data_IF_409938145313
#
_entry.id   IF_409938145313
#
_cell.length_a   1.000
_cell.length_b   1.000
_cell.length_c   1.000
_cell.angle_alpha   90.00
_cell.angle_beta   90.00
_cell.angle_gamma   90.00
#
_symmetry.space_group_name_H-M   'P 1'
#
loop_
_entity.id
_entity.type
_entity.pdbx_description
1 polymer ?
#
# COMPACT_ATOMS: atom_id res chain seq x y z
N UNK A 1 -4.71 -48.83 -1.92
CA UNK A 1 -4.47 -47.32 -1.72
C UNK A 1 -4.09 -47.33 0.10
N UNK A 2 -2.57 -47.01 0.45
CA UNK A 2 -2.24 -47.66 1.97
C UNK A 2 -2.83 -46.68 2.82
N UNK A 3 -3.00 -47.05 3.95
CA UNK A 3 -3.09 -46.40 5.27
C UNK A 3 -2.46 -44.73 5.09
N UNK A 4 -1.37 -45.14 4.64
CA UNK A 4 -0.46 -43.63 4.75
C UNK A 4 -1.49 -42.58 4.08
N UNK A 5 -1.97 -42.56 3.03
CA UNK A 5 -2.38 -41.52 2.45
C UNK A 5 -3.83 -40.90 3.00
N UNK A 6 -4.96 -41.71 3.97
CA UNK A 6 -5.59 -41.33 4.66
C UNK A 6 -5.06 -40.67 6.09
N UNK A 7 -4.20 -41.00 6.29
CA UNK A 7 -3.68 -40.23 7.58
C UNK A 7 -2.82 -38.73 7.22
N UNK A 8 -2.37 -38.52 5.85
CA UNK A 8 -2.00 -37.29 5.94
C UNK A 8 -2.91 -36.67 5.24
N UNK A 9 -4.40 -36.94 4.89
CA UNK A 9 -5.30 -35.82 4.29
C UNK A 9 -6.46 -36.00 5.58
N UNK A 10 -6.40 -36.73 6.73
CA UNK A 10 -7.16 -36.30 7.60
C UNK A 10 -6.02 -35.44 8.82
N UNK A 11 -4.90 -35.44 8.77
CA UNK A 11 -3.70 -34.77 9.42
C UNK A 11 -3.93 -33.23 9.11
N UNK A 12 -3.79 -33.16 7.34
CA UNK A 12 -4.29 -31.74 6.93
C UNK A 12 -5.36 -30.90 7.16
N UNK A 13 -6.26 -31.79 7.35
CA UNK A 13 -7.94 -31.58 7.38
C UNK A 13 -8.05 -31.23 9.09
N UNK A 14 -7.99 -31.89 10.09
CA UNK A 14 -7.44 -31.55 11.09
C UNK A 14 -6.51 -30.65 11.38
N UNK A 15 -5.56 -30.36 11.04
CA UNK A 15 -4.49 -29.31 11.17
C UNK A 15 -5.18 -27.63 10.67
N UNK A 16 -6.36 -27.85 9.25
CA UNK A 16 -6.54 -26.83 8.83
C UNK A 16 -7.85 -26.61 9.89
N UNK A 17 -8.67 -26.98 10.03
CA UNK A 17 -9.61 -26.90 10.73
C UNK A 17 -9.31 -26.70 12.53
N UNK A 18 -8.19 -27.06 12.85
CA UNK A 18 -7.77 -26.35 14.20
C UNK A 18 -7.32 -25.34 14.00
N UNK A 19 -6.51 -24.64 12.88
CA UNK A 19 -5.79 -23.50 12.98
C UNK A 19 -7.40 -22.46 12.71
N UNK A 20 -8.36 -23.09 11.69
CA UNK A 20 -9.83 -22.12 12.04
C UNK A 20 -10.39 -21.69 13.28
N UNK A 21 -10.04 -22.95 13.83
CA UNK A 21 -10.77 -22.77 15.91
C UNK A 21 -9.56 -22.20 16.57
N UNK A 22 -8.50 -22.12 16.21
CA UNK A 22 -7.83 -20.91 16.89
C UNK A 22 -7.63 -19.86 15.92
N UNK A 23 -7.37 -19.31 15.18
CA UNK A 23 -7.15 -18.25 14.41
C UNK A 23 -8.79 -17.31 14.71
N UNK A 24 -9.82 -17.95 14.52
CA UNK A 24 -11.05 -17.23 14.83
C UNK A 24 -11.44 -16.45 16.30
N UNK A 25 -10.98 -17.33 17.01
CA UNK A 25 -11.17 -17.01 18.81
C UNK A 25 -10.10 -15.72 18.63
N UNK A 26 -9.08 -15.78 18.46
CA UNK A 26 -7.60 -14.78 18.62
C UNK A 26 -8.35 -13.71 17.93
N UNK A 27 -8.52 -13.15 16.58
CA UNK A 27 -9.60 -12.60 15.86
C UNK A 27 -10.12 -12.14 16.65
N UNK A 28 -11.44 -12.63 17.04
CA UNK A 28 -12.53 -12.46 18.12
C UNK A 28 -11.57 -11.52 19.07
N UNK A 29 -10.40 -12.22 19.80
CA UNK A 29 -9.84 -11.78 21.04
C UNK A 29 -9.46 -10.24 20.67
N UNK A 30 -8.88 -9.98 19.70
CA UNK A 30 -8.52 -8.65 19.13
C UNK A 30 -9.38 -7.93 19.01
N UNK A 31 -10.39 -8.47 18.26
CA UNK A 31 -11.57 -7.41 17.71
C UNK A 31 -12.04 -6.99 19.58
N UNK A 32 -12.09 -7.69 19.94
CA UNK A 32 -12.63 -7.40 21.39
C UNK A 32 -11.58 -6.26 22.32
N UNK A 33 -10.45 -6.75 22.11
CA UNK A 33 -9.17 -5.70 22.57
C UNK A 33 -9.32 -4.61 21.78
N UNK A 34 -9.22 -4.23 20.88
CA UNK A 34 -9.50 -3.14 19.81
C UNK A 34 -10.89 -2.47 20.25
N UNK A 35 -12.22 -3.09 20.66
CA UNK A 35 -13.12 -2.38 21.25
C UNK A 35 -13.15 -1.84 22.27
N UNK A 36 -12.71 -2.46 23.20
CA UNK A 36 -12.43 -2.12 24.60
C UNK A 36 -11.29 -0.90 24.88
N UNK A 37 -10.19 -0.75 23.82
CA UNK A 37 -9.54 0.39 23.48
C UNK A 37 -10.12 1.32 23.08
N UNK A 38 -10.80 1.34 22.56
CA UNK A 38 -11.83 2.67 21.52
C UNK A 38 -12.47 3.25 22.37
N UNK A 39 -13.27 2.03 23.96
CA UNK A 39 -14.37 2.32 24.70
C UNK A 39 -13.41 3.35 25.88
N UNK A 40 -12.51 2.83 26.47
CA UNK A 40 -11.17 3.36 27.15
C UNK A 40 -10.50 5.06 26.25
N UNK A 41 -10.33 5.27 25.28
CA UNK A 41 -10.31 6.04 24.74
C UNK A 41 -11.40 7.55 24.38
N UNK A 42 -12.79 6.66 24.10
CA UNK A 42 -13.45 7.80 24.28
C UNK A 42 -14.29 8.34 25.37
N UNK A 43 -13.67 7.52 26.53
CA UNK A 43 -14.04 8.33 27.68
C UNK A 43 -13.14 9.30 28.37
N UNK A 44 -11.60 9.02 27.77
CA UNK A 44 -10.82 10.35 28.29
C UNK A 44 -10.38 11.27 27.38
N UNK A 45 -11.03 11.65 26.54
CA UNK A 45 -11.34 12.89 25.66
C UNK A 45 -9.92 13.01 24.52
N UNK A 46 -8.79 11.97 24.31
CA UNK A 46 -8.32 12.30 23.54
C UNK A 46 -8.22 11.24 21.97
N UNK A 47 -8.86 11.02 21.14
CA UNK A 47 -8.45 10.68 20.05
C UNK A 47 -7.49 11.48 18.99
N UNK A 48 -6.53 10.63 18.56
CA UNK A 48 -5.45 11.52 17.82
C UNK A 48 -6.08 10.83 16.28
N UNK A 49 -7.17 11.21 16.05
CA UNK A 49 -7.94 10.74 14.42
C UNK A 49 -8.98 11.28 14.46
N UNK A 50 -9.01 12.17 13.28
CA UNK A 50 -10.14 13.03 12.69
C UNK A 50 -11.50 12.45 12.74
N UNK A 51 -12.75 12.66 13.18
CA UNK A 51 -13.89 12.47 13.17
C UNK A 51 -14.74 12.18 12.25
N UNK A 52 -13.81 11.53 10.82
CA UNK A 52 -14.76 11.28 10.21
C UNK A 52 -14.12 9.97 9.07
N UNK A 53 -13.72 9.09 9.75
CA UNK A 53 -13.32 7.92 9.27
C UNK A 53 -15.16 7.28 8.83
N UNK A 54 -15.29 6.19 7.84
CA UNK A 54 -16.14 5.44 7.47
C UNK A 54 -15.88 4.82 8.84
N UNK A 55 -17.08 4.01 9.02
CA UNK A 55 -17.72 3.28 10.06
C UNK A 55 -16.80 2.34 10.22
N UNK A 56 -16.14 1.93 12.15
CA UNK A 56 -15.40 0.58 11.91
C UNK A 56 -16.20 -0.65 11.77
N UNK A 57 -17.61 -0.45 11.70
CA UNK A 57 -18.71 -1.44 11.30
C UNK A 57 -18.81 -1.69 10.24
N UNK A 58 -18.08 -1.05 8.62
CA UNK A 58 -17.87 -1.27 7.80
C UNK A 58 -16.82 -2.00 7.36
N UNK A 59 -15.46 -1.22 7.95
CA UNK A 59 -14.16 -1.94 7.77
C UNK A 59 -14.53 -3.58 8.73
N UNK A 60 -14.87 -3.39 9.56
CA UNK A 60 -15.35 -5.00 9.92
C UNK A 60 -16.00 -6.46 9.57
N UNK A 61 -17.10 -5.37 8.73
CA UNK A 61 -18.24 -6.29 7.46
C UNK A 61 -17.06 -6.17 6.76
N UNK A 62 -16.70 -5.58 5.69
CA UNK A 62 -15.70 -5.91 4.77
C UNK A 62 -14.50 -6.90 5.15
N UNK A 63 -13.76 -6.84 6.59
CA UNK A 63 -13.12 -8.23 6.84
C UNK A 63 -13.96 -9.30 7.30
N UNK A 64 -14.64 -9.36 7.46
CA UNK A 64 -15.58 -10.59 7.77
C UNK A 64 -16.26 -11.22 6.47
N UNK A 65 -16.57 -10.10 5.26
CA UNK A 65 -16.70 -10.79 4.00
C UNK A 65 -15.48 -11.09 3.15
N UNK A 66 -14.47 -10.98 3.55
CA UNK A 66 -13.20 -11.37 2.70
C UNK A 66 -13.05 -12.67 3.36
N UNK A 67 -13.29 -12.64 4.37
CA UNK A 67 -12.72 -13.80 5.62
C UNK A 67 -13.77 -15.06 5.01
N UNK A 68 -15.64 -14.89 5.17
CA UNK A 68 -16.37 -15.71 4.62
C UNK A 68 -16.45 -16.35 3.32
N UNK A 69 -16.54 -15.04 2.14
CA UNK A 69 -16.14 -15.46 1.18
C UNK A 69 -15.02 -16.05 0.39
N UNK A 70 -13.88 -15.83 0.79
CA UNK A 70 -12.31 -16.12 0.46
C UNK A 70 -11.96 -17.76 1.39
N UNK A 71 -12.27 -17.69 2.62
CA UNK A 71 -11.76 -18.84 3.25
C UNK A 71 -12.79 -20.13 3.56
N UNK A 72 -13.87 -19.55 4.28
CA UNK A 72 -15.19 -20.25 4.30
C UNK A 72 -16.07 -21.23 3.57
N UNK A 73 -16.31 -19.95 2.57
CA UNK A 73 -16.91 -20.60 1.52
C UNK A 73 -16.34 -21.91 0.69
N UNK A 74 -14.90 -21.77 0.04
CA UNK A 74 -14.28 -22.57 -0.69
C UNK A 74 -13.40 -23.40 -0.02
N UNK A 75 -13.70 -23.70 1.07
CA UNK A 75 -13.36 -25.06 2.52
C UNK A 75 -14.63 -25.76 2.59
N UNK A 76 -15.58 -25.37 2.69
CA UNK A 76 -17.21 -25.59 2.82
C UNK A 76 -17.65 -26.56 1.11
N UNK A 77 -17.32 -25.95 0.12
CA UNK A 77 -17.65 -26.09 -0.84
C UNK A 77 -16.50 -27.59 -1.53
N UNK A 78 -15.04 -27.57 -1.14
CA UNK A 78 -14.24 -28.50 -1.31
C UNK A 78 -14.44 -29.70 -0.29
N UNK A 79 -15.25 -29.51 0.56
CA UNK A 79 -15.68 -30.86 1.96
C UNK A 79 -17.19 -31.26 1.62
N UNK A 80 -18.18 -30.18 0.70
CA UNK A 80 -19.31 -30.83 0.07
C UNK A 80 -19.15 -31.69 -0.96
N UNK A 81 -17.83 -31.66 -2.23
CA UNK A 81 -17.53 -32.37 -3.13
C UNK A 81 -17.20 -33.18 -3.08
N UNK A 82 -16.22 -33.15 -1.64
CA UNK A 82 -15.30 -34.70 -1.10
C UNK A 82 -16.69 -35.84 -0.43
N UNK A 83 -18.19 -35.06 0.08
CA UNK A 83 -18.57 -35.90 0.81
C UNK A 83 -19.60 -36.53 -0.27
N UNK A 84 -20.03 -35.50 -1.00
CA UNK A 84 -21.18 -36.11 -2.40
C UNK A 84 -20.70 -36.57 -3.40
N UNK A 85 -19.20 -36.72 -3.78
CA UNK A 85 -18.69 -38.12 -5.02
C UNK A 85 -17.79 -39.20 -3.89
N UNK A 86 -18.18 -39.27 -2.61
CA UNK A 86 -17.67 -40.44 -2.01
C UNK A 86 -16.23 -40.44 -2.05
N UNK A 87 -15.06 -41.06 -1.46
CA UNK A 87 -13.87 -41.58 -0.85
C UNK A 87 -12.94 -41.82 -2.55
N UNK A 88 -13.28 -41.51 -3.57
CA UNK A 88 -12.78 -42.10 -4.98
C UNK A 88 -11.58 -41.41 -5.01
N UNK A 89 -10.79 -41.94 -5.33
CA UNK A 89 -9.54 -41.11 -5.85
C UNK A 89 -9.78 -40.05 -6.89
N UNK A 90 -10.73 -39.68 -7.44
CA UNK A 90 -11.63 -38.36 -8.43
C UNK A 90 -11.05 -37.42 -7.25
N UNK A 91 -12.38 -37.61 -6.32
CA UNK A 91 -12.90 -36.79 -5.14
C UNK A 91 -11.31 -36.45 -4.55
N UNK A 92 -10.37 -37.02 -4.01
CA UNK A 92 -9.91 -36.77 -3.47
C UNK A 92 -8.27 -35.77 -4.48
N UNK A 93 -8.38 -35.69 -5.94
CA UNK A 93 -7.12 -35.70 -6.82
C UNK A 93 -8.14 -34.22 -6.94
N UNK A 94 -9.26 -33.95 -7.20
CA UNK A 94 -10.11 -32.75 -7.24
C UNK A 94 -9.67 -31.85 -6.00
N UNK A 95 -10.31 -32.39 -4.78
CA UNK A 95 -9.98 -31.62 -3.57
C UNK A 95 -8.90 -30.77 -3.65
N UNK A 96 -7.64 -31.62 -3.86
CA UNK A 96 -6.25 -31.56 -3.67
C UNK A 96 -5.61 -30.70 -4.72
N UNK A 97 -6.24 -30.77 -6.15
CA UNK A 97 -5.91 -29.08 -7.03
C UNK A 97 -6.51 -28.14 -6.82
N UNK A 98 -7.67 -28.26 -6.22
CA UNK A 98 -8.46 -27.16 -5.86
C UNK A 98 -7.81 -26.11 -4.15
N UNK A 99 -7.54 -26.97 -3.36
CA UNK A 99 -6.30 -26.74 -2.59
C UNK A 99 -5.32 -25.70 -3.03
N UNK A 100 -4.52 -26.94 -3.83
CA UNK A 100 -3.21 -26.40 -3.94
C UNK A 100 -3.24 -25.18 -5.14
N UNK A 101 -4.41 -24.88 -5.76
CA UNK A 101 -4.58 -23.94 -6.47
C UNK A 101 -4.37 -22.81 -5.53
N UNK A 102 -5.23 -23.16 -4.47
CA UNK A 102 -5.61 -22.07 -3.62
C UNK A 102 -4.31 -21.43 -2.85
N UNK A 103 -3.95 -22.81 -2.02
CA UNK A 103 -2.22 -22.18 -1.62
C UNK A 103 -1.47 -21.55 -2.70
N UNK A 104 -1.48 -21.84 -3.54
CA UNK A 104 -0.54 -21.27 -4.52
C UNK A 104 -0.55 -19.78 -5.16
N UNK A 105 -1.83 -19.57 -4.80
CA UNK A 105 -2.62 -18.24 -5.42
C UNK A 105 -2.70 -16.98 -3.69
N UNK A 106 -2.13 -17.75 -2.80
CA UNK A 106 -2.32 -17.15 -1.56
C UNK A 106 -0.84 -16.47 -1.43
N UNK A 107 0.21 -17.39 -1.69
CA UNK A 107 1.71 -17.31 -1.83
C UNK A 107 2.70 -16.45 -2.72
N UNK A 108 1.77 -16.06 -3.86
CA UNK A 108 2.45 -15.38 -4.94
C UNK A 108 1.82 -13.75 -4.90
N UNK A 109 1.26 -13.47 -3.73
CA UNK A 109 1.41 -12.38 -3.20
C UNK A 109 2.03 -10.97 -4.16
N UNK A 110 1.06 -9.71 -4.13
CA UNK A 110 1.27 -8.78 -5.21
C UNK A 110 1.04 -8.66 -6.48
N UNK A 111 -0.11 -9.88 -7.18
CA UNK A 111 -0.58 -9.21 -8.40
C UNK A 111 -2.13 -9.90 -8.33
N UNK A 112 -3.41 -8.94 -7.66
CA UNK A 112 -4.82 -9.42 -7.98
C UNK A 112 -4.89 -9.34 -9.53
N UNK A 113 -4.15 -8.56 -10.53
CA UNK A 113 -4.13 -8.66 -11.85
C UNK A 113 -4.14 -9.68 -12.23
N UNK A 114 -2.75 -10.71 -11.85
CA UNK A 114 -2.70 -11.57 -12.57
C UNK A 114 -3.40 -12.74 -11.95
N UNK A 115 -3.88 -12.85 -11.10
CA UNK A 115 -5.20 -13.27 -9.97
C UNK A 115 -6.56 -13.80 -10.36
N UNK A 116 -7.18 -12.28 -11.17
CA UNK A 116 -8.14 -12.77 -11.97
C UNK A 116 -7.98 -13.42 -13.05
N UNK A 117 -7.13 -13.08 -14.45
CA UNK A 117 -6.96 -13.79 -15.45
C UNK A 117 -6.19 -15.12 -14.90
N UNK A 118 -5.45 -15.58 -14.59
CA UNK A 118 -4.86 -17.29 -14.46
C UNK A 118 -6.60 -17.75 -14.02
N UNK A 119 -7.25 -17.78 -12.80
CA UNK A 119 -8.17 -18.14 -11.91
C UNK A 119 -8.94 -18.49 -13.18
N UNK A 120 -9.61 -17.29 -14.03
CA UNK A 120 -10.77 -17.19 -15.25
C UNK A 120 -10.30 -18.26 -16.22
N UNK A 121 -8.83 -18.09 -16.46
CA UNK A 121 -8.34 -19.45 -17.77
C UNK A 121 -8.15 -20.69 -17.23
N UNK A 122 -7.30 -20.70 -15.97
CA UNK A 122 -7.31 -22.65 -15.80
C UNK A 122 -8.74 -22.94 -15.13
N UNK A 123 -9.55 -22.56 -14.46
CA UNK A 123 -10.61 -23.48 -14.14
C UNK A 123 -11.25 -23.89 -15.16
N UNK A 124 -11.57 -23.25 -16.71
CA UNK A 124 -11.98 -24.25 -17.30
C UNK A 124 -11.05 -25.14 -17.68
N UNK A 125 -9.78 -25.35 -17.47
CA UNK A 125 -8.38 -26.42 -18.20
C UNK A 125 -8.80 -27.67 -17.30
N UNK A 126 -9.19 -27.11 -15.57
CA UNK A 126 -9.02 -28.37 -14.75
C UNK A 126 -10.50 -28.69 -14.77
N UNK A 127 -11.70 -28.10 -14.99
CA UNK A 127 -12.90 -28.64 -15.10
C UNK A 127 -12.93 -29.74 -16.59
N UNK A 128 -12.25 -29.16 -17.38
CA UNK A 128 -12.37 -30.18 -18.75
C UNK A 128 -11.28 -31.47 -18.73
N UNK A 129 -10.27 -31.38 -18.13
CA UNK A 129 -8.92 -32.09 -17.76
C UNK A 129 -9.73 -33.44 -16.86
N UNK A 130 -10.13 -32.93 -15.69
CA UNK A 130 -11.51 -33.65 -14.32
C UNK A 130 -12.25 -34.53 -15.51
N UNK A 131 -12.76 -34.02 -16.37
CA UNK A 131 -13.72 -34.60 -17.03
C UNK A 131 -13.58 -35.76 -18.00
N UNK A 132 -12.22 -35.49 -18.85
CA UNK A 132 -11.65 -36.63 -19.35
C UNK A 132 -11.32 -37.52 -18.87
N UNK A 133 -10.19 -37.88 -17.53
CA UNK A 133 -9.67 -38.35 -16.64
C UNK A 133 -11.04 -39.13 -16.44
N UNK A 134 -12.28 -38.78 -15.61
CA UNK A 134 -13.53 -39.52 -15.39
C UNK A 134 -14.02 -40.26 -16.26
N UNK A 135 -14.22 -39.54 -17.49
CA UNK A 135 -14.58 -40.64 -18.85
C UNK A 135 -13.43 -41.90 -19.06
N UNK A 136 -12.80 -41.27 -18.76
CA UNK A 136 -11.33 -42.23 -19.35
C UNK A 136 -11.26 -43.46 -18.56
N UNK A 137 -11.48 -43.49 -17.09
CA UNK A 137 -11.32 -44.14 -15.98
C UNK A 137 -13.23 -44.87 -15.91
N UNK A 138 -13.90 -44.34 -16.20
CA UNK A 138 -15.52 -45.01 -15.79
C UNK A 138 -16.35 -45.36 -16.58
N UNK A 139 -15.81 -44.86 -17.88
CA UNK A 139 -16.67 -44.57 -19.25
C UNK A 139 -17.71 -43.32 -18.68
N UNK A 140 -18.33 -43.25 -20.15
CA UNK A 140 -19.01 -41.89 -20.62
C UNK A 140 -19.91 -41.58 -19.82
N UNK A 141 -19.55 -40.67 -18.91
CA UNK A 141 -20.61 -40.60 -17.37
C UNK A 141 -21.09 -39.89 -18.25
N UNK A 142 -22.76 -40.17 -17.61
CA UNK A 142 -24.53 -39.93 -17.79
C UNK A 142 -25.22 -38.33 -17.93
N UNK A 143 -24.16 -37.47 -17.82
CA UNK A 143 -24.16 -36.10 -17.35
C UNK A 143 -23.53 -35.27 -17.96
N UNK A 144 -23.19 -36.12 -19.74
CA UNK A 144 -22.82 -34.86 -20.86
C UNK A 144 -23.45 -33.41 -21.60
N UNK A 145 -24.98 -33.70 -21.25
CA UNK A 145 -25.34 -32.60 -21.58
C UNK A 145 -25.17 -30.98 -20.43
N UNK A 146 -25.54 -32.02 -18.95
CA UNK A 146 -25.06 -30.87 -18.01
C UNK A 146 -23.90 -30.27 -17.98
N UNK A 147 -23.06 -30.56 -18.32
CA UNK A 147 -21.53 -30.54 -18.47
C UNK A 147 -21.10 -29.32 -19.28
N UNK A 148 -21.44 -29.59 -20.73
CA UNK A 148 -21.76 -28.61 -21.56
C UNK A 148 -22.28 -27.44 -21.21
N UNK A 149 -23.23 -27.30 -20.60
CA UNK A 149 -24.17 -26.10 -19.85
C UNK A 149 -23.24 -25.48 -18.80
N UNK A 150 -22.59 -26.17 -17.94
CA UNK A 150 -21.94 -25.81 -16.82
C UNK A 150 -20.33 -25.14 -17.57
N UNK A 151 -19.49 -25.77 -18.81
CA UNK A 151 -18.71 -25.03 -19.37
C UNK A 151 -19.13 -23.60 -20.26
N UNK A 152 -20.46 -23.90 -20.86
CA UNK A 152 -20.89 -22.61 -21.28
C UNK A 152 -21.39 -21.47 -20.43
N UNK A 153 -21.68 -21.31 -19.21
CA UNK A 153 -22.01 -20.58 -18.38
C UNK A 153 -20.71 -20.50 -17.95
N UNK A 154 -19.88 -21.01 -17.55
CA UNK A 154 -18.25 -20.39 -17.04
C UNK A 154 -17.86 -19.26 -18.38
N UNK A 155 -17.73 -19.56 -19.36
CA UNK A 155 -17.40 -19.17 -20.63
C UNK A 155 -18.42 -17.49 -20.30
N UNK A 156 -19.72 -17.84 -20.35
CA UNK A 156 -20.53 -16.52 -20.33
C UNK A 156 -20.10 -15.62 -19.13
N UNK A 157 -19.54 -15.91 -18.00
CA UNK A 157 -19.33 -15.04 -16.78
C UNK A 157 -17.97 -14.82 -16.94
N UNK A 158 -17.02 -15.48 -17.54
CA UNK A 158 -15.73 -15.00 -17.57
C UNK A 158 -15.89 -14.06 -18.72
N UNK A 159 -16.45 -14.20 -19.94
CA UNK A 159 -16.72 -12.51 -20.76
C UNK A 159 -17.57 -12.04 -20.33
N UNK A 160 -18.51 -11.89 -19.50
CA UNK A 160 -19.14 -11.23 -18.84
C UNK A 160 -18.07 -10.00 -17.96
N UNK A 161 -17.63 -11.20 -17.29
CA UNK A 161 -16.03 -10.22 -15.91
C UNK A 161 -15.05 -9.45 -16.77
N UNK A 162 -14.83 -9.79 -17.99
CA UNK A 162 -14.00 -9.62 -19.40
C UNK A 162 -14.63 -8.23 -19.34
N UNK A 163 -16.13 -8.15 -20.43
CA UNK A 163 -16.43 -7.02 -20.92
C UNK A 163 -16.86 -6.00 -19.61
N UNK A 164 -17.09 -6.31 -18.50
CA UNK A 164 -16.96 -5.75 -17.42
C UNK A 164 -15.78 -4.79 -17.03
N UNK A 165 -14.40 -5.76 -16.94
CA UNK A 165 -13.67 -5.34 -16.63
C UNK A 165 -12.98 -3.78 -17.60
N UNK A 166 -12.97 -4.54 -18.89
CA UNK A 166 -12.63 -3.66 -20.05
C UNK A 166 -13.58 -2.28 -19.71
N UNK A 167 -15.12 -2.36 -19.51
CA UNK A 167 -15.88 -1.33 -19.68
C UNK A 167 -15.16 -0.47 -18.52
N UNK A 168 -15.03 -0.83 -17.21
CA UNK A 168 -14.59 -0.84 -16.21
C UNK A 168 -13.16 0.50 -16.46
N UNK A 169 -12.21 -0.24 -16.66
CA UNK A 169 -10.98 0.23 -17.27
C UNK A 169 -11.18 1.30 -18.13
N UNK A 170 -12.17 1.31 -19.08
CA UNK A 170 -12.28 2.50 -19.96
C UNK A 170 -12.78 3.85 -19.78
N UNK A 171 -13.60 3.40 -18.89
CA UNK A 171 -14.85 4.38 -17.90
C UNK A 171 -13.66 4.93 -16.71
N UNK A 172 -12.72 4.34 -16.10
CA UNK A 172 -11.51 5.14 -15.41
C UNK A 172 -10.58 5.77 -16.28
N UNK A 173 -10.18 5.20 -17.56
CA UNK A 173 -9.12 6.15 -18.16
C UNK A 173 -9.97 7.35 -18.94
N UNK A 174 -11.74 7.66 -19.04
CA UNK A 174 -11.91 8.98 -19.26
C UNK A 174 -12.30 9.79 -18.33
N UNK A 175 -11.99 9.06 -17.34
CA UNK A 175 -12.31 10.34 -15.42
C UNK A 175 -10.93 11.24 -15.76
N UNK A 176 -10.15 10.96 -16.01
CA UNK A 176 -8.59 11.71 -15.90
C UNK A 176 -8.14 11.95 -16.93
N UNK A 177 -8.37 13.06 -17.36
CA UNK A 177 -7.68 13.74 -18.97
C UNK A 177 -6.76 15.02 -18.17
N UNK A 178 -6.15 14.70 -19.32
CA UNK A 178 -5.11 15.92 -19.52
C UNK A 178 -5.75 17.48 -19.13
N UNK A 179 -5.90 18.41 -18.29
CA UNK A 179 -6.83 19.35 -17.64
C UNK A 179 -5.55 20.50 -18.25
N UNK A 180 -4.61 20.80 -18.21
CA UNK A 180 -4.01 21.45 -17.71
C UNK A 180 -2.32 21.17 -18.05
N UNK A 181 -1.67 21.93 -18.44
CA UNK A 181 0.04 22.13 -18.90
C UNK A 181 0.48 23.25 -18.76
N UNK A 182 1.59 23.45 -18.31
CA UNK A 182 2.99 24.18 -17.77
C UNK A 182 4.02 23.92 -18.22
N UNK A 183 5.04 25.52 -17.73
CA UNK A 183 6.56 24.74 -18.69
C UNK A 183 6.63 23.69 -17.91
N UNK A 184 6.80 23.30 -17.09
CA UNK A 184 7.46 21.95 -16.07
C UNK A 184 6.62 20.75 -15.96
N UNK A 185 5.53 20.94 -16.02
CA UNK A 185 3.95 20.24 -15.30
C UNK A 185 3.09 19.55 -16.45
N UNK A 186 2.66 18.32 -16.13
CA UNK A 186 0.90 17.70 -16.78
C UNK A 186 0.57 17.71 -15.77
N UNK A 187 -0.56 18.47 -16.05
CA UNK A 187 -2.10 17.80 -15.05
C UNK A 187 -2.97 17.03 -15.35
N UNK A 188 -3.22 15.79 -14.88
CA UNK A 188 -4.24 14.87 -15.41
C UNK A 188 -5.19 14.88 -14.15
N UNK A 189 -6.63 15.22 -14.13
CA UNK A 189 -7.62 15.31 -13.21
C UNK A 189 -9.09 14.86 -13.63
N UNK A 190 -10.52 14.54 -13.03
CA UNK A 190 -11.34 14.87 -13.23
C UNK A 190 -11.51 16.75 -13.80
N UNK A 191 -12.74 16.88 -14.48
CA UNK A 191 -13.20 17.91 -15.00
C UNK A 191 -13.41 18.84 -13.68
N UNK A 192 -14.50 17.89 -12.66
CA UNK A 192 -14.64 18.83 -11.59
C UNK A 192 -14.00 19.28 -10.39
N UNK A 193 -12.28 18.62 -10.42
CA UNK A 193 -11.25 19.18 -10.06
C UNK A 193 -10.46 20.50 -10.72
N UNK A 194 -10.86 20.85 -11.85
CA UNK A 194 -10.32 21.82 -12.70
C UNK A 194 -9.86 23.47 -12.05
N UNK A 195 -10.45 23.78 -11.28
CA UNK A 195 -10.10 24.53 -10.26
C UNK A 195 -8.83 24.68 -8.91
N UNK A 196 -8.95 23.34 -8.72
CA UNK A 196 -7.59 22.65 -7.71
C UNK A 196 -6.76 22.67 -8.62
N UNK A 197 -6.46 22.19 -9.70
CA UNK A 197 -5.88 21.99 -10.91
C UNK A 197 -4.62 23.06 -11.01
N UNK A 198 -5.67 24.11 -10.89
CA UNK A 198 -4.80 25.42 -11.66
C UNK A 198 -4.23 26.38 -10.50
N UNK A 199 -4.96 25.81 -8.72
CA UNK A 199 -3.95 25.74 -7.86
C UNK A 199 -2.55 24.95 -7.34
N UNK A 200 -2.85 24.04 -7.46
CA UNK A 200 -1.52 23.26 -7.51
C UNK A 200 -0.68 23.65 -9.10
N UNK A 201 -0.94 23.90 -9.78
CA UNK A 201 0.17 24.56 -11.05
C UNK A 201 0.51 25.69 -10.54
N UNK A 202 0.09 26.26 -10.27
CA UNK A 202 0.58 28.07 -9.82
C UNK A 202 1.14 27.59 -8.63
N UNK A 203 0.78 26.56 -7.86
CA UNK A 203 2.22 26.13 -6.85
C UNK A 203 3.09 25.56 -7.26
N UNK A 204 3.12 24.28 -7.75
CA UNK A 204 4.48 24.05 -8.22
C UNK A 204 5.43 24.74 -9.18
N UNK A 205 4.16 25.44 -9.86
CA UNK A 205 5.49 26.37 -10.76
C UNK A 205 5.99 27.25 -10.19
N UNK A 206 5.53 27.54 -9.28
CA UNK A 206 5.96 29.31 -8.03
C UNK A 206 7.55 28.65 -7.49
N UNK A 207 7.55 27.14 -6.58
CA UNK A 207 8.54 26.71 -5.93
C UNK A 207 9.44 25.65 -7.07
N UNK A 208 9.18 25.35 -8.36
CA UNK A 208 10.10 24.49 -9.22
C UNK A 208 11.80 24.78 -9.17
N UNK A 209 11.72 26.06 -9.59
CA UNK A 209 13.43 26.47 -9.59
C UNK A 209 14.26 26.71 -8.21
N UNK A 210 13.45 26.59 -7.26
CA UNK A 210 13.70 26.78 -6.11
C UNK A 210 14.30 25.37 -5.43
N UNK A 211 13.29 24.61 -5.50
CA UNK A 211 13.76 23.45 -5.75
C UNK A 211 14.69 22.28 -6.49
N UNK A 212 14.78 22.68 -7.56
CA UNK A 212 15.62 22.20 -8.56
C UNK A 212 16.94 23.02 -8.56
N UNK A 213 17.19 24.51 -8.25
CA UNK A 213 18.14 24.84 -7.98
C UNK A 213 19.31 24.75 -6.17
N UNK A 214 18.49 24.59 -5.52
CA UNK A 214 19.27 23.71 -4.09
C UNK A 214 19.22 22.37 -4.32
N UNK A 215 18.75 21.30 -5.18
CA UNK A 215 18.74 20.10 -5.57
C UNK A 215 20.14 20.05 -6.56
N UNK A 216 20.59 21.27 -7.45
CA UNK A 216 21.09 20.99 -8.98
C UNK A 216 20.97 20.04 -9.31
N UNK A 217 19.86 19.84 -9.76
CA UNK A 217 19.07 18.40 -10.23
C UNK A 217 17.53 18.54 -11.00
N UNK A 218 17.84 18.41 -12.15
CA UNK A 218 16.07 18.69 -12.09
C UNK A 218 15.37 17.55 -13.57
N UNK A 219 13.98 17.05 -13.27
CA UNK A 219 13.98 15.91 -14.48
C UNK A 219 13.80 16.36 -15.70
N UNK A 220 14.00 15.32 -16.58
CA UNK A 220 14.40 15.15 -17.62
C UNK A 220 13.06 15.28 -18.61
N UNK A 221 12.07 14.98 -18.26
CA UNK A 221 10.77 15.60 -18.78
C UNK A 221 9.95 16.12 -17.72
N UNK A 222 8.51 16.58 -18.68
CA UNK A 222 7.86 17.79 -17.56
C UNK A 222 7.39 16.63 -16.62
N UNK A 223 7.24 16.63 -15.33
CA UNK A 223 6.32 15.92 -14.05
C UNK A 223 4.67 15.73 -14.67
N UNK A 224 4.52 14.64 -14.98
CA UNK A 224 2.32 14.35 -14.61
C UNK A 224 2.44 14.22 -13.28
N UNK A 225 1.20 15.10 -13.44
CA UNK A 225 0.80 15.44 -12.07
C UNK A 225 -0.80 14.78 -12.05
N UNK A 226 -0.70 13.75 -11.45
CA UNK A 226 -2.58 12.92 -11.26
C UNK A 226 -2.89 13.40 -10.31
N UNK A 227 -4.25 14.30 -10.07
CA UNK A 227 -5.11 15.10 -9.20
C UNK A 227 -6.48 13.54 -8.81
N UNK A 228 -6.64 13.17 -7.85
CA UNK A 228 -7.15 12.49 -7.24
C UNK A 228 -8.26 13.09 -6.71
N UNK A 229 -9.54 13.30 -6.62
CA UNK A 229 -10.61 13.26 -6.10
C UNK A 229 -10.75 13.39 -4.58
N UNK A 230 -10.36 12.17 -4.11
CA UNK A 230 -10.70 11.54 -2.57
C UNK A 230 -9.20 10.46 -2.73
N UNK A 231 -9.47 10.40 -1.14
CA UNK A 231 -8.49 9.44 -0.81
C UNK A 231 -8.42 7.72 -1.35
N UNK A 232 -9.79 7.24 -1.70
CA UNK A 232 -10.14 6.03 -2.00
C UNK A 232 -9.60 6.15 -3.55
N UNK A 233 -10.06 6.77 -3.94
CA UNK A 233 -9.27 7.14 -5.59
C UNK A 233 -7.67 7.10 -5.70
N UNK A 234 -6.81 7.49 -4.96
CA UNK A 234 -6.17 7.76 -4.62
C UNK A 234 -5.38 6.17 -4.31
N UNK A 235 -5.23 5.65 -3.70
CA UNK A 235 -5.21 4.21 -2.48
C UNK A 235 -5.43 3.42 -3.94
N UNK A 236 -6.62 2.91 -3.91
CA UNK A 236 -7.55 1.96 -4.45
C UNK A 236 -6.34 2.36 -6.54
N UNK A 237 -6.42 3.34 -6.73
CA UNK A 237 -5.53 2.83 -8.19
C UNK A 237 -3.94 2.59 -8.40
N UNK A 238 -3.71 2.89 -7.14
CA UNK A 238 -2.26 2.84 -7.45
C UNK A 238 -1.99 1.42 -6.69
N UNK A 239 -2.91 0.82 -5.97
CA UNK A 239 -3.00 -0.21 -5.04
C UNK A 239 -2.01 -0.35 -4.22
N UNK A 240 -1.85 0.78 -2.82
CA UNK A 240 -1.79 1.62 -1.93
C UNK A 240 -2.80 0.81 -0.54
N UNK A 241 -3.01 -0.46 -0.51
CA UNK A 241 -3.95 -0.80 0.34
C UNK A 241 -3.30 -0.38 1.68
N UNK A 242 -1.86 -0.55 2.46
CA UNK A 242 -1.67 -0.34 3.77
C UNK A 242 -1.39 1.44 3.71
N UNK A 243 -1.79 1.86 2.73
CA UNK A 243 -1.06 3.58 2.82
C UNK A 243 -2.24 4.39 2.73
N UNK A 244 -3.38 4.39 3.39
CA UNK A 244 -4.42 5.15 3.65
C UNK A 244 -4.54 6.58 3.74
N UNK A 245 -3.35 6.57 4.29
CA UNK A 245 -2.95 8.12 5.15
C UNK A 245 -2.63 8.39 4.24
N UNK A 246 -1.72 8.04 2.81
CA UNK A 246 -0.92 9.33 2.15
C UNK A 246 -1.89 10.31 1.31
N UNK A 247 -1.29 10.90 1.41
CA UNK A 247 -1.72 12.63 0.39
C UNK A 247 -1.09 12.72 -1.16
N UNK A 248 -0.21 12.01 -1.16
CA UNK A 248 0.32 11.75 -2.37
C UNK A 248 1.34 10.57 -2.60
N UNK A 249 2.16 10.22 -3.47
CA UNK A 249 2.63 9.22 -4.12
C UNK A 249 3.69 9.83 -5.46
N UNK A 250 4.73 9.40 -5.41
CA UNK A 250 5.81 9.89 -6.42
C UNK A 250 6.25 8.37 -7.42
N UNK A 251 6.71 8.72 -8.44
CA UNK A 251 6.94 7.92 -9.42
C UNK A 251 8.86 8.33 -9.68
N UNK A 252 9.36 8.20 -10.96
CA UNK A 252 10.01 8.63 -11.33
C UNK A 252 9.98 9.99 -11.98
N UNK A 253 9.24 9.89 -13.06
CA UNK A 253 8.52 11.72 -13.43
C UNK A 253 6.89 11.78 -13.27
N UNK A 254 6.64 10.60 -12.24
CA UNK A 254 5.22 11.30 -12.34
C UNK A 254 5.13 11.35 -10.85
N UNK A 255 3.44 11.89 -10.57
CA UNK A 255 3.12 12.42 -9.51
C UNK A 255 1.68 12.42 -9.01
N UNK A 256 1.26 11.46 -7.82
CA UNK A 256 -0.04 11.24 -7.83
C UNK A 256 -0.82 12.28 -6.19
N UNK A 257 -1.15 12.94 -6.70
CA UNK A 257 -1.88 13.56 -5.40
C UNK A 257 -3.18 13.69 -5.31
N UNK A 258 -3.66 13.91 -4.03
CA UNK A 258 -5.43 14.78 -3.82
C UNK A 258 -5.39 15.93 -4.32
N UNK A 259 -6.72 16.20 -4.30
CA UNK A 259 -6.69 17.36 -4.55
C UNK A 259 -7.24 18.40 -3.50
N UNK A 260 -6.58 19.47 -3.33
CA UNK A 260 -6.72 20.19 -2.50
C UNK A 260 -8.00 21.50 -2.27
N UNK A 261 -9.12 21.05 -2.29
CA UNK A 261 -10.34 21.07 -2.48
C UNK A 261 -10.96 21.43 -1.14
N UNK A 262 -10.79 20.57 -0.31
CA UNK A 262 -10.82 20.94 1.14
C UNK A 262 -9.69 21.15 2.01
N UNK A 263 -8.50 20.91 1.79
CA UNK A 263 -7.47 20.21 2.70
C UNK A 263 -6.24 21.17 1.98
N UNK A 264 -6.12 22.57 2.32
CA UNK A 264 -4.98 23.34 1.80
C UNK A 264 -3.40 22.80 1.96
N UNK A 265 -3.43 22.21 3.13
CA UNK A 265 -1.98 21.41 3.17
C UNK A 265 -1.15 20.28 2.24
N UNK A 266 -2.50 19.87 1.25
CA UNK A 266 -1.75 19.26 0.20
C UNK A 266 -0.94 20.18 -0.79
N UNK A 267 -1.32 21.14 -0.98
CA UNK A 267 -0.13 22.61 -1.47
C UNK A 267 1.18 22.01 -1.20
N UNK A 268 1.72 22.02 0.27
CA UNK A 268 2.92 21.65 0.65
C UNK A 268 3.45 19.99 0.46
N UNK A 269 2.19 19.02 0.35
CA UNK A 269 2.87 18.02 0.16
C UNK A 269 2.70 17.44 -1.23
N UNK A 270 2.07 17.98 -1.77
CA UNK A 270 2.65 18.57 -3.53
C UNK A 270 4.09 19.15 -3.89
N UNK A 271 4.47 20.02 -3.29
CA UNK A 271 6.10 20.36 -2.68
C UNK A 271 6.67 19.20 -2.55
N UNK A 272 6.17 18.53 -1.42
CA UNK A 272 6.91 17.32 -0.84
C UNK A 272 7.08 15.64 -1.75
N UNK A 273 6.25 15.96 -2.59
CA UNK A 273 6.42 14.59 -3.55
C UNK A 273 6.66 15.30 -4.51
N UNK A 274 7.19 16.28 -4.92
CA UNK A 274 7.84 17.00 -6.10
C UNK A 274 9.10 17.03 -5.57
N UNK A 275 9.60 16.65 -4.61
CA UNK A 275 10.92 16.73 -4.20
C UNK A 275 11.38 15.55 -4.42
N UNK A 276 10.35 14.45 -4.01
CA UNK A 276 11.09 12.94 -4.26
C UNK A 276 11.02 12.79 -5.62
N UNK A 277 10.45 13.30 -6.67
CA UNK A 277 10.63 12.93 -8.13
C UNK A 277 12.12 13.84 -8.54
N UNK A 278 12.46 14.96 -8.12
CA UNK A 278 13.73 15.51 -8.38
C UNK A 278 15.13 14.88 -7.94
N UNK A 279 14.98 14.43 -6.40
CA UNK A 279 15.78 13.10 -6.23
C UNK A 279 15.61 11.62 -6.31
N UNK A 280 14.86 11.30 -7.08
CA UNK A 280 14.79 10.40 -8.04
C UNK A 280 15.70 10.39 -9.21
N UNK A 281 16.19 11.44 -9.38
CA UNK A 281 17.15 12.16 -10.64
C UNK A 281 17.96 11.77 -10.38
N UNK A 282 18.40 11.69 -8.98
CA UNK A 282 20.11 11.72 -8.27
C UNK A 282 20.02 10.19 -8.20
N UNK A 283 21.19 9.55 -8.83
CA UNK A 283 21.93 8.25 -8.41
C UNK A 283 22.69 7.99 -7.62
N UNK A 284 21.87 8.19 -6.19
CA UNK A 284 22.88 8.14 -4.91
C UNK A 284 21.59 7.40 -4.15
N UNK A 285 21.90 6.31 -3.61
CA UNK A 285 21.08 5.34 -2.59
C UNK A 285 21.20 6.27 -0.95
N UNK A 286 20.18 6.77 -0.97
CA UNK A 286 19.97 7.45 0.81
C UNK A 286 18.86 6.89 1.37
N UNK A 287 19.67 7.53 3.10
CA UNK A 287 18.42 6.40 4.36
C UNK A 287 17.09 6.89 3.81
N UNK A 288 16.14 6.42 4.55
CA UNK A 288 15.23 6.87 4.25
C UNK A 288 15.05 8.41 5.33
N UNK A 289 15.09 8.32 6.31
CA UNK A 289 15.10 9.30 7.17
C UNK A 289 16.00 11.15 6.51
N UNK A 290 16.87 10.53 5.11
CA UNK A 290 17.36 11.80 4.67
C UNK A 290 16.86 12.19 3.48
N UNK A 291 15.81 11.23 2.74
CA UNK A 291 14.85 11.47 1.59
C UNK A 291 13.77 11.87 2.26
N UNK A 292 12.83 11.22 3.00
CA UNK A 292 11.89 12.05 3.79
C UNK A 292 11.79 13.35 4.06
N UNK A 293 13.21 13.43 5.08
CA UNK A 293 13.48 14.93 5.72
C UNK A 293 13.57 16.08 4.78
N UNK A 294 14.35 15.96 3.35
CA UNK A 294 14.68 16.63 2.78
C UNK A 294 13.52 16.82 2.04
N UNK A 295 12.72 15.74 1.80
CA UNK A 295 11.01 16.05 1.18
C UNK A 295 10.07 17.30 2.12
N UNK A 296 10.13 16.87 3.20
CA UNK A 296 9.56 17.08 4.72
C UNK A 296 9.93 18.96 4.61
N UNK A 297 11.51 19.16 4.53
CA UNK A 297 12.06 20.75 4.74
C UNK A 297 11.31 21.61 3.48
N UNK A 298 11.96 21.21 2.47
CA UNK A 298 11.37 21.64 1.36
C UNK A 298 9.88 22.16 0.96
N UNK A 299 9.31 20.95 1.37
CA UNK A 299 7.39 21.01 1.33
C UNK A 299 7.06 21.93 2.28
N UNK A 300 7.61 22.38 3.40
CA UNK A 300 7.32 22.99 4.66
C UNK A 300 6.05 21.98 5.23
N UNK A 301 6.00 20.66 5.16
CA UNK A 301 5.39 19.85 5.68
C UNK A 301 4.25 20.09 6.88
N UNK A 302 3.44 20.17 6.97
CA UNK A 302 2.71 20.22 8.77
C UNK A 302 2.58 19.26 9.45
N UNK A 303 4.07 19.02 10.05
CA UNK A 303 4.94 17.80 11.04
C UNK A 303 3.91 17.73 12.44
N UNK A 304 3.13 18.85 12.54
CA UNK A 304 3.42 19.39 13.93
C UNK A 304 4.78 18.83 15.24
N UNK A 305 6.11 19.17 14.62
CA UNK A 305 7.45 18.39 15.25
C UNK A 305 7.06 19.66 16.68
N UNK A 306 6.75 20.94 15.95
CA UNK A 306 6.66 21.61 17.85
C UNK A 306 5.27 21.14 18.77
N UNK A 307 4.67 20.00 18.65
CA UNK A 307 3.94 20.01 19.30
C UNK A 307 4.23 18.04 20.01
N UNK A 308 4.99 17.62 18.95
CA UNK A 308 5.18 15.93 19.28
C UNK A 308 6.75 15.81 20.05
N UNK A 309 7.89 16.82 19.81
CA UNK A 309 9.06 16.42 19.69
C UNK A 309 9.76 17.20 20.92
N UNK A 310 8.57 18.21 22.15
CA UNK A 310 8.66 18.50 23.63
C UNK A 310 8.86 17.50 24.31
N UNK A 311 8.08 17.00 24.19
CA UNK A 311 7.58 15.30 24.92
C UNK A 311 8.43 13.96 24.49
N UNK A 312 9.15 13.93 23.76
CA UNK A 312 9.85 12.95 23.09
C UNK A 312 11.50 13.12 23.60
N UNK A 313 11.62 14.62 22.99
CA UNK A 313 12.74 14.70 23.46
C UNK A 313 13.15 14.99 25.15
N UNK A 314 12.27 15.40 25.94
CA UNK A 314 12.18 15.70 26.97
C UNK A 314 12.49 13.86 27.67
N UNK A 315 11.85 13.32 27.28
CA UNK A 315 11.71 12.04 28.22
C UNK A 315 12.98 11.03 27.21
N UNK A 316 13.89 11.47 26.63
CA UNK A 316 15.37 11.09 26.01
C UNK A 316 14.95 10.26 25.31
N UNK A 317 13.41 9.87 24.29
CA UNK A 317 13.51 9.24 23.36
C UNK A 317 14.04 9.40 21.67
N UNK A 318 14.82 9.83 21.39
CA UNK A 318 15.60 10.33 20.63
C UNK A 318 16.49 9.15 19.68
N UNK A 319 15.96 8.97 18.20
CA UNK A 319 16.59 7.81 17.87
C UNK A 319 17.77 8.20 17.13
N UNK A 320 18.81 6.85 16.76
CA UNK A 320 19.83 7.07 16.21
C UNK A 320 19.63 7.45 14.58
N UNK A 321 20.22 7.45 13.78
CA UNK A 321 20.03 8.11 12.19
C UNK A 321 19.51 6.31 12.03
N UNK A 322 19.98 5.25 12.36
CA UNK A 322 19.67 4.01 11.99
C UNK A 322 18.24 3.30 12.15
N UNK A 323 18.16 3.92 13.38
CA UNK A 323 16.31 3.62 14.44
C UNK A 323 15.45 3.96 13.16
N UNK A 324 15.53 5.50 12.28
CA UNK A 324 14.82 5.91 11.19
C UNK A 324 15.18 5.68 10.13
N UNK A 325 15.67 4.38 9.95
CA UNK A 325 16.15 3.96 8.44
C UNK A 325 15.15 2.60 7.69
N UNK A 326 14.82 2.51 6.92
CA UNK A 326 13.87 1.54 6.98
C UNK A 326 12.17 1.54 7.23
N UNK A 327 11.55 0.61 7.24
CA UNK A 327 10.53 0.08 7.52
C UNK A 327 10.26 0.72 8.92
N UNK A 328 10.76 0.73 10.28
CA UNK A 328 10.52 1.57 11.98
C UNK A 328 10.60 2.78 11.21
N UNK A 329 10.81 3.45 10.49
CA UNK A 329 10.73 5.40 10.12
C UNK A 329 9.46 5.67 11.17
N UNK A 330 7.78 5.09 10.38
CA UNK A 330 6.66 5.61 10.92
C UNK A 330 6.83 5.70 12.25
N UNK A 331 7.01 3.87 12.51
CA UNK A 331 6.61 3.81 14.23
C UNK A 331 7.81 4.61 15.35
N UNK A 332 8.53 5.24 14.47
CA UNK A 332 9.76 5.72 15.79
C UNK A 332 9.67 7.43 15.22
N UNK A 333 8.73 7.85 14.71
CA UNK A 333 8.37 9.49 14.80
C UNK A 333 9.26 9.93 13.68
N UNK A 334 9.97 9.57 12.34
CA UNK A 334 10.72 9.42 11.52
C UNK A 334 10.48 10.30 10.83
N UNK A 335 8.80 11.66 10.50
CA UNK A 335 8.43 12.46 9.88
C UNK A 335 9.01 13.25 10.69
N UNK A 336 9.01 13.69 11.77
CA UNK A 336 9.19 15.04 12.49
C UNK A 336 10.73 15.19 12.95
N UNK A 337 11.57 14.29 13.22
CA UNK A 337 12.50 13.78 13.22
C UNK A 337 13.49 14.19 11.83
N UNK A 338 13.29 13.47 11.06
CA UNK A 338 14.13 13.72 9.85
C UNK A 338 14.32 15.17 9.43
N UNK A 339 12.99 15.77 9.76
CA UNK A 339 12.44 17.19 9.22
C UNK A 339 13.52 18.13 10.23
N UNK A 340 13.75 17.51 10.89
CA UNK A 340 14.70 18.65 12.34
C UNK A 340 16.41 18.13 11.87
N UNK A 341 16.48 16.80 11.52
CA UNK A 341 17.61 16.58 10.69
C UNK A 341 18.49 17.30 9.99
N UNK A 342 17.64 17.59 8.54
CA UNK A 342 17.43 18.47 7.50
C UNK A 342 17.59 20.13 8.43
N UNK A 343 16.59 20.26 9.09
CA UNK A 343 16.76 21.72 9.25
C UNK A 343 18.27 22.27 9.80
N UNK A 344 18.24 21.08 11.30
CA UNK A 344 19.80 21.60 11.76
C UNK A 344 21.00 21.22 10.91
N UNK A 345 21.01 20.68 9.56
CA UNK A 345 21.75 20.67 8.69
C UNK A 345 21.90 21.75 7.51
N UNK A 346 20.72 22.57 7.19
CA UNK A 346 21.00 23.71 6.40
C UNK A 346 21.48 24.74 7.32
N UNK A 347 20.60 25.06 8.70
CA UNK A 347 21.10 26.21 9.64
C UNK A 347 22.41 25.84 9.76
N UNK A 348 23.34 24.91 10.20
CA UNK A 348 24.81 24.81 10.70
C UNK A 348 25.95 24.05 9.33
N UNK A 349 25.28 23.97 8.50
CA UNK A 349 26.32 23.54 7.31
C UNK A 349 25.83 23.93 6.20
N UNK A 350 24.47 24.87 5.73
CA UNK A 350 24.23 25.42 4.49
C UNK A 350 23.51 24.41 3.22
N UNK A 351 23.22 24.45 2.37
CA UNK A 351 22.49 24.06 1.60
C UNK A 351 23.52 23.25 0.41
N UNK A 352 24.99 23.76 0.38
CA UNK A 352 25.56 23.27 -0.54
C UNK A 352 26.24 21.94 0.07
N UNK A 353 26.57 21.89 1.60
CA UNK A 353 26.91 20.67 2.29
C UNK A 353 25.78 19.92 2.07
N UNK A 354 24.69 20.33 2.49
CA UNK A 354 23.24 18.85 2.45
C UNK A 354 23.15 18.38 1.23
N UNK A 355 23.11 19.54 -0.43
CA UNK A 355 23.38 18.87 -1.36
C UNK A 355 24.23 17.54 -1.86
N UNK A 356 25.76 18.08 -1.48
CA UNK A 356 26.99 17.14 -1.06
C UNK A 356 26.54 16.19 -0.27
N UNK A 357 25.80 15.72 0.72
CA UNK A 357 25.45 14.99 1.60
C UNK A 357 24.46 14.13 0.73
N UNK A 358 23.58 14.38 -0.15
CA UNK A 358 21.69 13.92 -0.63
C UNK A 358 22.94 12.89 -1.37
N UNK A 359 24.33 12.88 -2.25
CA UNK A 359 24.86 12.62 -3.02
C UNK A 359 25.69 11.45 -2.85
N UNK A 360 26.22 11.73 -1.51
CA UNK A 360 27.07 10.97 -0.61
C UNK A 360 26.66 10.98 0.68
N UNK A 361 25.70 10.40 1.18
CA UNK A 361 25.08 10.15 2.55
C UNK A 361 25.93 9.09 3.27
N UNK A 362 27.17 8.40 3.14
CA UNK A 362 28.11 8.21 3.80
C UNK A 362 28.63 8.49 4.14
N UNK A 363 29.36 9.89 3.57
CA UNK A 363 30.75 10.84 3.47
C UNK A 363 30.78 11.44 5.31
N UNK A 364 30.19 11.52 5.84
CA UNK A 364 30.00 12.54 7.18
C UNK A 364 31.53 13.09 7.10
N UNK A 365 32.47 12.65 7.21
CA UNK A 365 33.80 13.16 8.11
C UNK A 365 34.37 14.10 6.57
N UNK A 366 34.22 13.95 5.48
CA UNK A 366 34.36 14.63 4.19
C UNK A 366 33.50 15.64 3.70
N UNK A 367 31.86 15.62 4.31
CA UNK A 367 30.85 16.58 4.03
C UNK A 367 31.12 17.67 5.27
N UNK A 368 31.21 17.12 6.63
CA UNK A 368 30.62 18.08 7.81
C UNK A 368 32.06 18.01 8.70
N UNK A 369 33.06 17.63 8.89
CA UNK A 369 34.37 17.02 9.17
C UNK A 369 34.25 16.48 10.92
N UNK A 370 33.22 15.83 10.84
CA UNK A 370 32.63 14.94 11.78
C UNK A 370 32.06 13.87 11.60
N UNK A 371 32.45 12.66 12.54
CA UNK A 371 31.86 11.27 12.39
C UNK A 371 29.99 11.26 12.32
N UNK A 372 29.58 10.31 11.72
CA UNK A 372 28.25 10.09 11.86
C UNK A 372 27.60 10.06 13.56
N UNK A 373 28.41 9.56 14.85
CA UNK A 373 27.87 9.45 15.86
C UNK A 373 28.27 10.96 16.42
N UNK A 374 29.10 11.47 16.03
CA UNK A 374 29.33 13.15 16.42
C UNK A 374 28.51 14.40 15.63
N UNK A 375 27.86 14.01 14.66
CA UNK A 375 27.29 14.78 13.51
C UNK A 375 25.78 14.29 14.40
N UNK A 376 25.27 13.18 14.64
CA UNK A 376 24.48 12.59 15.56
C UNK A 376 24.11 14.03 17.12
N UNK A 377 25.42 13.29 17.89
CA UNK A 377 25.44 13.99 19.18
C UNK A 377 24.77 15.62 19.15
N UNK A 378 25.67 16.12 17.62
CA UNK A 378 25.41 17.93 17.70
C UNK A 378 23.97 18.21 17.38
N UNK A 379 23.35 17.13 16.02
CA UNK A 379 21.74 17.41 16.17
C UNK A 379 20.59 17.16 17.74
N UNK A 380 21.02 16.21 18.09
CA UNK A 380 20.40 15.77 19.58
C UNK A 380 20.97 17.03 20.60
N UNK A 381 21.95 17.99 20.41
CA UNK A 381 22.09 19.34 20.86
C UNK A 381 21.23 20.39 20.45
N UNK A 382 21.11 20.22 18.88
CA UNK A 382 20.15 21.42 18.27
C UNK A 382 18.77 20.64 19.22
N UNK A 383 18.47 19.68 18.74
CA UNK A 383 16.78 19.38 19.32
C UNK A 383 16.54 19.85 20.52
N UNK A 384 17.27 19.30 21.95
CA UNK A 384 17.62 20.06 23.19
C UNK A 384 17.11 21.73 23.21
N UNK A 385 17.88 22.05 22.56
CA UNK A 385 18.06 23.52 22.67
C UNK A 385 16.33 24.47 21.98
N UNK A 386 15.89 23.51 20.99
CA UNK A 386 14.87 24.36 20.04
C UNK A 386 13.45 23.43 20.15
N UNK A 387 13.33 22.15 20.38
CA UNK A 387 12.16 21.18 20.73
C UNK A 387 12.40 20.59 22.14
N UNK A 388 12.62 21.11 23.20
CA UNK A 388 12.60 20.92 24.82
C UNK A 388 11.21 22.02 25.43
N UNK A 389 11.01 22.88 25.27
CA UNK A 389 9.94 23.35 25.69
C UNK A 389 8.79 23.54 25.04
#
# INVERSE_FOLDING_TARGET
MSKSLTIVVIGGLISSTLRILIVVPIIFELIESMVSRREKEGKNGASPYPSNSITFWEDVTLIIDLIVANLVIPGLLSLWIWKSQGSSLVGTVTCLLTTMSYFIFYWLGDSYKALTIFGLIWMPFIIFASYRLIKKTYGSPVFPHEIGKLATLTIIVMTSFIFIYLNITALQSSFYKNQKETDHFIFYSSKADYSEVVKLADNLEQHYGRIIGLLKTEPKTKTKVTVFSNQINLVYSLGLFSNFWSLGVFGDDELFILSPKNRSSILNSSIHEFTHVVLSHIDSKRPTWLEEGVANYLGNTDLNAQKVLPTLVSAGKIPSFDEINGPAFVYRNGYPYSYTIVEFLVIKYGYEKLNDFIRHPEEYNRIFGVSKSELHSLWVNYLKANYSH
#
